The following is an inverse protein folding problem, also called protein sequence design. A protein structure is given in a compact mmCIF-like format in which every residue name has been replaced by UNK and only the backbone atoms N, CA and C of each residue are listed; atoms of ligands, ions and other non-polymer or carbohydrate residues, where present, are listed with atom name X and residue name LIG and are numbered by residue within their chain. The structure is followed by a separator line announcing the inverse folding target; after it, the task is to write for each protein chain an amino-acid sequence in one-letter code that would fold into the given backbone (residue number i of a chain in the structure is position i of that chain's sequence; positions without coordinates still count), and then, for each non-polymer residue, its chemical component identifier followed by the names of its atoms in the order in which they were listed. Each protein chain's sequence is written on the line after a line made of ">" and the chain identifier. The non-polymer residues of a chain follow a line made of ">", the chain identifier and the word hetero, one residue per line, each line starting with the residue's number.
data_IF_313176281400
#
_entry.id   IF_313176281400
#
_cell.length_a   1.000
_cell.length_b   1.000
_cell.length_c   1.000
_cell.angle_alpha   90.00
_cell.angle_beta   90.00
_cell.angle_gamma   90.00
#
_symmetry.space_group_name_H-M   'P 1'
#
loop_
_entity.id
_entity.type
_entity.pdbx_description
1 polymer ?
#
# COMPACT_ATOMS: atom_id res chain seq x y z
N UNK A 1 -15.67 25.61 -9.63
CA UNK A 1 -15.73 24.26 -9.42
C UNK A 1 -16.37 24.00 -7.61
N UNK A 2 -17.39 23.26 -7.62
CA UNK A 2 -17.92 23.35 -6.01
C UNK A 2 -17.25 21.54 -5.56
N UNK A 3 -16.58 22.02 -4.12
CA UNK A 3 -16.26 21.10 -3.34
C UNK A 3 -16.50 19.76 -3.94
N UNK A 4 -18.13 19.64 -3.48
CA UNK A 4 -19.05 18.57 -4.01
C UNK A 4 -18.25 17.81 -5.27
N UNK A 5 -18.28 18.51 -6.15
CA UNK A 5 -17.82 17.94 -7.23
C UNK A 5 -16.24 17.45 -7.38
N UNK A 6 -15.42 17.98 -6.85
CA UNK A 6 -14.13 17.67 -6.73
C UNK A 6 -14.00 16.97 -5.74
N UNK A 7 -15.01 16.14 -4.57
CA UNK A 7 -15.06 15.34 -3.96
C UNK A 7 -15.61 13.97 -4.40
N UNK A 8 -16.28 13.99 -5.47
CA UNK A 8 -17.11 13.03 -6.09
C UNK A 8 -15.73 12.69 -6.93
N UNK A 9 -15.16 13.60 -7.82
CA UNK A 9 -13.85 13.26 -8.65
C UNK A 9 -13.33 12.68 -8.09
N UNK A 10 -12.51 12.73 -6.77
CA UNK A 10 -11.69 11.87 -5.83
C UNK A 10 -12.15 10.65 -5.66
N UNK A 11 -13.69 10.48 -5.42
CA UNK A 11 -13.88 9.24 -4.97
C UNK A 11 -14.04 7.84 -6.12
N UNK A 12 -14.33 9.10 -7.07
CA UNK A 12 -14.39 8.20 -8.46
C UNK A 12 -12.90 8.05 -8.56
N UNK A 13 -12.02 8.76 -8.69
CA UNK A 13 -10.45 8.58 -9.18
C UNK A 13 -10.01 7.17 -8.54
N UNK A 14 -10.11 7.36 -6.95
CA UNK A 14 -9.74 6.04 -6.08
C UNK A 14 -10.39 4.99 -6.21
N UNK A 15 -11.78 4.42 -6.76
CA UNK A 15 -12.40 3.56 -7.10
C UNK A 15 -11.79 2.85 -7.87
N UNK A 16 -11.65 3.91 -9.03
CA UNK A 16 -11.01 3.10 -10.57
C UNK A 16 -9.62 2.74 -10.19
N UNK A 17 -8.84 3.50 -9.57
CA UNK A 17 -7.27 3.06 -9.41
C UNK A 17 -7.64 1.95 -8.37
N UNK A 18 -8.09 2.01 -7.37
CA UNK A 18 -8.55 0.38 -6.52
C UNK A 18 -8.90 -0.64 -7.99
N UNK A 19 -9.84 -0.35 -8.31
CA UNK A 19 -10.74 -1.32 -9.60
C UNK A 19 -8.98 -2.17 -10.37
N UNK A 20 -8.55 -1.13 -10.93
CA UNK A 20 -7.83 -1.22 -11.70
C UNK A 20 -6.16 -2.32 -11.17
N UNK A 21 -5.96 -2.07 -9.69
CA UNK A 21 -4.78 -2.97 -9.14
C UNK A 21 -3.77 -1.53 -9.20
N UNK A 22 -3.99 -0.28 -9.48
CA UNK A 22 -3.24 0.39 -9.46
C UNK A 22 -1.65 0.81 -8.65
N UNK A 23 -0.56 1.07 -9.30
CA UNK A 23 0.80 0.98 -8.73
C UNK A 23 1.28 2.07 -7.42
N UNK A 24 1.78 1.54 -6.47
CA UNK A 24 1.55 2.80 -5.26
C UNK A 24 1.93 3.51 -6.11
N UNK A 25 3.15 3.88 -7.34
CA UNK A 25 3.44 5.29 -7.28
C UNK A 25 2.08 5.93 -8.32
N UNK A 26 1.30 5.39 -8.85
CA UNK A 26 -0.14 6.03 -9.72
C UNK A 26 -0.75 6.58 -8.70
N UNK A 27 -1.05 5.60 -7.36
CA UNK A 27 -1.68 6.30 -6.16
C UNK A 27 -0.91 7.83 -5.90
N UNK A 28 0.58 7.81 -5.57
CA UNK A 28 1.18 8.49 -4.88
C UNK A 28 0.72 10.22 -6.14
N UNK A 29 0.78 9.86 -7.11
CA UNK A 29 0.64 10.76 -8.36
C UNK A 29 -0.52 11.32 -8.19
N UNK A 30 -1.93 10.61 -8.23
CA UNK A 30 -3.22 10.83 -8.22
C UNK A 30 -3.19 11.80 -6.90
N UNK A 31 -2.62 11.67 -5.99
CA UNK A 31 -2.96 12.40 -4.33
C UNK A 31 -2.17 13.77 -4.70
N UNK A 32 -1.08 13.64 -4.77
CA UNK A 32 -0.60 15.16 -5.64
C UNK A 32 -1.02 15.76 -6.49
N UNK A 33 -1.57 15.16 -7.70
CA UNK A 33 -2.70 15.96 -8.61
C UNK A 33 -4.16 16.57 -7.90
N UNK A 34 -4.43 15.56 -6.70
CA UNK A 34 -5.82 16.13 -6.11
C UNK A 34 -5.31 17.40 -5.26
N UNK A 35 -4.69 17.18 -4.78
CA UNK A 35 -3.73 18.51 -3.64
C UNK A 35 -3.07 19.58 -4.50
N UNK A 36 -2.68 19.54 -5.59
CA UNK A 36 -2.58 20.69 -6.82
C UNK A 36 -3.75 21.38 -6.68
N UNK A 37 -4.68 20.56 -7.72
CA UNK A 37 -6.03 20.97 -8.14
C UNK A 37 -6.72 21.86 -6.54
N UNK A 38 -6.76 21.63 -5.32
CA UNK A 38 -7.83 21.63 -4.51
C UNK A 38 -6.81 23.45 -4.29
N UNK A 39 -5.12 23.47 -4.45
CA UNK A 39 -4.84 24.59 -3.81
C UNK A 39 -5.20 25.62 -5.37
N UNK A 40 -4.72 25.21 -6.58
CA UNK A 40 -4.80 26.29 -7.42
C UNK A 40 -6.27 26.65 -7.91
N UNK A 41 -7.52 25.94 -7.73
CA UNK A 41 -8.87 26.28 -7.43
C UNK A 41 -9.53 26.66 -6.14
N UNK A 42 -8.30 26.88 -5.61
CA UNK A 42 -8.70 27.15 -3.73
C UNK A 42 -10.40 27.06 -3.10
N UNK A 43 -10.09 25.19 -3.15
CA UNK A 43 -11.46 24.75 -2.72
C UNK A 43 -11.57 24.12 -1.28
N UNK A 44 -10.29 24.50 -0.96
CA UNK A 44 -10.04 24.25 0.74
C UNK A 44 -9.32 25.18 1.37
N UNK A 45 -9.63 25.40 2.24
CA UNK A 45 -9.02 26.21 3.17
C UNK A 45 -7.33 25.84 3.39
N UNK A 46 -6.48 27.68 3.37
CA UNK A 46 -5.08 27.10 3.00
C UNK A 46 -4.43 26.48 4.04
N UNK A 47 -4.99 26.61 5.11
CA UNK A 47 -4.47 25.44 6.29
C UNK A 47 -4.09 24.24 6.31
N UNK A 48 -5.72 23.72 5.15
CA UNK A 48 -6.34 22.35 5.43
C UNK A 48 -5.29 21.95 4.27
N UNK A 49 -5.30 22.36 3.01
CA UNK A 49 -4.53 22.31 1.86
C UNK A 49 -2.76 21.84 2.39
N UNK A 50 -2.12 23.15 3.28
CA UNK A 50 -1.00 22.90 3.58
C UNK A 50 -1.04 21.74 4.43
N UNK A 51 -1.70 20.98 5.31
CA UNK A 51 -2.04 20.19 6.16
C UNK A 51 -1.89 18.77 5.47
N UNK A 52 -2.56 18.48 4.24
CA UNK A 52 -2.54 17.45 3.29
C UNK A 52 -1.22 17.51 2.50
N UNK A 53 -0.32 18.79 2.04
CA UNK A 53 0.88 18.73 1.25
C UNK A 53 1.83 18.12 2.76
N UNK A 54 1.86 18.16 3.78
CA UNK A 54 2.92 17.82 4.50
C UNK A 54 2.56 16.44 4.92
N UNK A 55 1.10 16.37 5.28
CA UNK A 55 0.95 14.56 5.05
C UNK A 55 1.50 13.98 4.14
N UNK A 56 1.32 14.29 2.93
CA UNK A 56 1.45 13.52 2.02
C UNK A 56 3.04 13.45 1.25
N UNK A 57 3.69 14.61 1.36
CA UNK A 57 5.60 14.71 1.42
C UNK A 57 5.56 13.89 2.41
N UNK A 58 5.15 13.29 4.02
CA UNK A 58 5.68 12.34 4.59
C UNK A 58 4.88 11.12 4.69
N UNK A 59 4.17 10.61 4.26
CA UNK A 59 3.88 9.38 4.28
C UNK A 59 4.00 8.59 3.02
N UNK A 60 4.16 9.68 2.20
CA UNK A 60 4.55 8.97 0.36
C UNK A 60 5.80 8.42 -0.20
N UNK A 61 6.85 8.82 0.80
CA UNK A 61 8.20 8.40 0.53
C UNK A 61 8.12 6.94 1.96
N UNK A 62 7.47 7.17 2.85
CA UNK A 62 7.48 5.88 3.57
C UNK A 62 6.68 5.03 2.92
N UNK A 63 5.63 4.88 1.83
CA UNK A 63 5.06 3.60 1.39
C UNK A 63 5.93 3.50 0.43
N UNK A 64 6.21 4.59 -0.44
CA UNK A 64 6.63 4.06 -1.69
C UNK A 64 8.71 3.85 -1.93
N UNK A 65 9.10 4.01 -0.56
CA UNK A 65 10.61 3.43 -1.06
C UNK A 65 10.94 2.51 0.09
N UNK A 66 10.75 1.03 -0.64
CA UNK A 66 10.70 -0.31 0.17
C UNK A 66 11.28 0.10 1.65
N UNK A 67 12.62 0.49 1.67
CA UNK A 67 13.57 0.46 2.79
C UNK A 67 13.21 1.37 3.71
N UNK A 68 12.30 2.28 3.56
CA UNK A 68 11.70 3.44 4.49
C UNK A 68 10.72 2.30 5.44
N UNK A 69 9.59 1.42 4.40
CA UNK A 69 8.62 1.04 4.68
C UNK A 69 8.99 -0.44 5.45
N UNK A 70 9.70 -1.09 5.06
CA UNK A 70 10.25 -1.89 6.25
C UNK A 70 11.33 -1.82 7.46
N UNK A 71 11.91 -0.94 7.68
CA UNK A 71 12.82 -0.02 8.68
C UNK A 71 11.63 0.57 9.76
N UNK A 72 10.27 1.24 8.96
CA UNK A 72 9.65 1.77 9.86
C UNK A 72 8.25 1.28 10.05
N UNK A 73 8.21 0.51 9.53
CA UNK A 73 6.63 -0.14 9.29
C UNK A 73 6.36 -1.83 9.69
N UNK A 74 7.40 -2.45 8.91
CA UNK A 74 7.58 -4.22 8.28
C UNK A 74 8.01 -4.85 9.54
N UNK A 75 9.31 -4.17 9.97
CA UNK A 75 10.19 -4.85 10.88
C UNK A 75 9.23 -4.75 12.60
N UNK A 76 8.30 -3.73 12.65
CA UNK A 76 7.88 -3.47 13.61
C UNK A 76 6.60 -4.50 13.89
N UNK A 77 5.86 -4.37 12.51
CA UNK A 77 4.69 -5.51 12.42
C UNK A 77 5.22 -6.74 12.37
N UNK A 78 6.14 -7.17 12.24
CA UNK A 78 6.79 -8.70 12.05
C UNK A 78 7.19 -8.83 13.17
N UNK A 79 7.70 -8.01 14.27
CA UNK A 79 8.07 -8.59 15.38
C UNK A 79 7.06 -8.63 16.65
N UNK A 80 5.90 -7.91 16.53
CA UNK A 80 4.65 -8.17 17.10
C UNK A 80 3.94 -9.60 16.56
N UNK A 81 3.74 -9.62 15.34
CA UNK A 81 3.67 -11.36 14.71
C UNK A 81 4.15 -12.16 15.28
N UNK A 82 5.54 -12.05 15.40
CA UNK A 82 6.65 -13.08 15.88
C UNK A 82 6.36 -13.39 17.66
N UNK A 83 5.64 -12.67 18.31
CA UNK A 83 5.55 -13.13 19.26
C UNK A 83 3.65 -13.66 19.97
N UNK A 84 3.14 -13.36 18.33
CA UNK A 84 1.90 -13.41 18.73
C UNK A 84 1.49 -15.12 18.23
N UNK A 85 2.33 -15.76 17.02
CA UNK A 85 2.47 -16.60 16.05
C UNK A 85 2.86 -18.31 17.14
N UNK A 86 2.88 -19.25 17.21
CA UNK A 86 2.68 -20.06 18.24
C UNK A 86 4.33 -20.36 17.56
N UNK A 87 4.92 -21.29 18.10
CA UNK A 87 6.13 -22.03 17.48
C UNK A 87 5.96 -22.62 16.31
N UNK A 88 6.84 -22.99 15.65
CA UNK A 88 6.42 -24.11 14.83
C UNK A 88 6.20 -25.22 14.91
N UNK A 89 5.16 -26.12 14.83
CA UNK A 89 5.63 -27.82 15.16
C UNK A 89 6.43 -28.19 14.43
N UNK A 90 6.69 -29.40 15.23
CA UNK A 90 8.06 -30.36 14.32
C UNK A 90 7.63 -30.77 13.68
N UNK A 91 6.59 -31.18 12.86
CA UNK A 91 5.71 -31.64 12.04
C UNK A 91 6.22 -30.67 10.47
N UNK A 92 5.52 -29.03 10.85
CA UNK A 92 5.65 -28.63 9.54
C UNK A 92 7.02 -28.17 9.78
N UNK A 93 8.13 -28.26 10.88
CA UNK A 93 9.47 -27.98 10.30
C UNK A 93 10.33 -29.18 9.72
N UNK A 94 9.73 -30.47 9.44
CA UNK A 94 10.30 -31.33 8.94
C UNK A 94 10.13 -31.29 7.12
N UNK A 95 8.40 -30.55 7.28
CA UNK A 95 8.13 -30.53 5.83
C UNK A 95 8.55 -29.47 4.99
N UNK A 96 8.76 -28.09 5.78
CA UNK A 96 9.34 -27.42 5.00
C UNK A 96 10.87 -27.62 4.56
N UNK A 97 11.86 -28.40 6.08
CA UNK A 97 12.97 -28.97 5.65
C UNK A 97 13.50 -29.63 4.90
N UNK A 98 12.38 -30.53 4.18
CA UNK A 98 12.17 -31.77 3.30
C UNK A 98 12.19 -30.96 1.93
N UNK A 99 12.09 -29.54 1.58
CA UNK A 99 12.06 -29.12 0.41
C UNK A 99 11.01 -29.36 -0.72
N UNK A 100 10.36 -30.33 -0.63
CA UNK A 100 9.33 -30.73 -1.47
C UNK A 100 8.42 -29.80 -1.25
N UNK A 101 8.07 -28.73 -1.83
CA UNK A 101 7.21 -27.88 -1.69
C UNK A 101 6.58 -27.73 -3.50
N UNK A 102 6.18 -29.43 -3.65
CA UNK A 102 5.58 -29.74 -5.22
C UNK A 102 4.53 -28.70 -5.65
N UNK A 103 3.82 -29.15 -6.22
CA UNK A 103 2.92 -28.57 -6.89
C UNK A 103 2.45 -27.21 -6.18
N UNK A 104 2.11 -27.19 -5.17
CA UNK A 104 1.51 -26.45 -3.73
C UNK A 104 2.43 -24.94 -3.91
N UNK A 105 4.12 -25.43 -4.28
CA UNK A 105 4.71 -24.21 -4.05
C UNK A 105 4.76 -23.16 -5.54
N UNK A 106 4.49 -23.77 -6.43
CA UNK A 106 3.98 -23.04 -7.48
C UNK A 106 2.62 -22.79 -7.67
N UNK A 107 1.55 -23.00 -6.98
CA UNK A 107 0.16 -22.32 -6.21
C UNK A 107 0.20 -21.18 -5.76
N UNK A 108 1.13 -20.77 -4.96
CA UNK A 108 1.86 -20.09 -3.86
C UNK A 108 2.60 -18.68 -4.67
N UNK A 109 3.26 -19.46 -5.38
CA UNK A 109 4.34 -18.23 -6.48
C UNK A 109 3.20 -17.08 -7.18
N UNK A 110 1.96 -17.48 -7.50
CA UNK A 110 1.38 -16.95 -7.99
C UNK A 110 1.52 -16.98 -9.80
N UNK A 111 2.36 -18.04 -9.97
CA UNK A 111 2.56 -17.80 -11.65
C UNK A 111 2.83 -19.27 -11.91
N UNK A 112 1.86 -20.70 -11.34
CA UNK A 112 1.76 -21.95 -11.63
C UNK A 112 2.28 -22.14 -13.04
N UNK A 113 3.04 -23.34 -13.61
CA UNK A 113 3.21 -23.63 -14.80
C UNK A 113 2.27 -24.59 -15.38
N UNK A 114 0.97 -24.47 -15.87
CA UNK A 114 -0.02 -25.51 -16.28
C UNK A 114 0.35 -26.28 -17.45
N UNK A 115 1.66 -26.60 -17.52
CA UNK A 115 2.12 -27.99 -18.16
C UNK A 115 2.15 -29.09 -17.41
#
# INVERSE_FOLDING_TARGET
>A
MTIALWLLASLALFIALAYVNASGVAWAVAAAVLIGVSWTASLLPPWLNLALAVVFVVVAPVLLVPSLRRKLISDGVLAVFRRILPPMSQTEREAIEAGTVWWDGELFSGKPDWQ
#
